data_IF_048256163301
#
_entry.id   IF_048256163301
#
_cell.length_a   1.000
_cell.length_b   1.000
_cell.length_c   1.000
_cell.angle_alpha   90.00
_cell.angle_beta   90.00
_cell.angle_gamma   90.00
#
_symmetry.space_group_name_H-M   'P 1'
#
loop_
_entity.id
_entity.type
_entity.pdbx_description
1 polymer ?
#
# COMPACT_ATOMS: atom_id res chain seq x y z
N UNK A 1 -43.43 -34.72 46.51
CA UNK A 1 -42.18 -33.90 46.32
C UNK A 1 -40.84 -34.35 46.59
N UNK A 2 -39.44 -34.15 45.96
CA UNK A 2 -38.05 -33.97 46.61
C UNK A 2 -37.24 -35.16 45.85
N UNK A 3 -36.38 -35.21 44.57
CA UNK A 3 -35.57 -35.32 44.14
C UNK A 3 -34.46 -34.68 44.22
N UNK A 4 -33.00 -35.03 43.86
CA UNK A 4 -32.10 -35.23 44.38
C UNK A 4 -31.49 -36.02 45.41
N UNK A 5 -29.88 -36.45 45.39
CA UNK A 5 -28.78 -36.18 44.55
C UNK A 5 -27.91 -37.03 44.56
N UNK A 6 -26.98 -36.76 42.97
CA UNK A 6 -26.17 -37.47 42.74
C UNK A 6 -25.09 -36.49 42.60
N UNK A 7 -23.77 -36.78 43.08
CA UNK A 7 -22.40 -36.29 42.94
C UNK A 7 -21.94 -35.56 42.27
N UNK A 8 -21.01 -34.85 42.71
CA UNK A 8 -19.64 -34.81 41.44
C UNK A 8 -19.37 -33.71 40.95
N UNK A 9 -18.99 -32.46 41.79
CA UNK A 9 -18.49 -31.31 40.98
C UNK A 9 -17.08 -31.05 41.54
N UNK A 10 -16.08 -31.49 41.56
CA UNK A 10 -14.93 -30.11 41.18
C UNK A 10 -13.42 -30.74 40.98
N UNK A 11 -12.79 -30.19 40.12
CA UNK A 11 -11.17 -29.86 39.65
C UNK A 11 -10.66 -30.95 38.90
N UNK A 12 -10.15 -30.86 37.41
CA UNK A 12 -8.94 -31.12 37.11
C UNK A 12 -8.47 -29.96 35.96
N UNK A 13 -6.80 -29.58 36.65
CA UNK A 13 -6.49 -28.59 36.39
C UNK A 13 -5.80 -28.84 34.51
N UNK A 14 -5.57 -27.68 34.10
CA UNK A 14 -4.30 -27.62 32.72
C UNK A 14 -5.14 -26.93 31.97
N UNK A 15 -5.02 -25.71 31.34
CA UNK A 15 -5.53 -25.26 30.29
C UNK A 15 -3.82 -24.34 29.10
N UNK A 16 -3.18 -25.02 28.48
CA UNK A 16 -2.90 -24.74 26.87
C UNK A 16 -2.29 -25.47 26.15
N UNK A 17 -2.29 -25.43 24.61
CA UNK A 17 -3.12 -24.97 23.74
C UNK A 17 -3.54 -25.15 23.00
N UNK A 18 -4.86 -24.64 22.02
CA UNK A 18 -5.43 -24.90 20.64
C UNK A 18 -6.53 -24.52 20.19
N UNK A 19 -6.41 -23.38 19.61
CA UNK A 19 -7.82 -23.01 19.36
C UNK A 19 -7.04 -22.34 18.19
N UNK A 20 -7.19 -22.65 16.85
CA UNK A 20 -7.80 -22.60 15.55
C UNK A 20 -8.44 -21.27 14.97
N UNK A 21 -7.85 -21.10 14.31
CA UNK A 21 -8.25 -19.66 13.51
C UNK A 21 -8.00 -19.16 12.13
N UNK A 22 -7.93 -20.47 11.50
CA UNK A 22 -7.69 -20.65 9.98
C UNK A 22 -8.79 -19.41 9.44
N UNK A 23 -8.19 -17.79 9.29
CA UNK A 23 -9.29 -16.98 8.89
C UNK A 23 -8.69 -16.24 7.30
N UNK A 24 -8.63 -17.01 6.08
CA UNK A 24 -8.32 -16.69 5.30
C UNK A 24 -7.56 -15.14 4.70
N UNK A 25 -6.47 -15.41 4.53
CA UNK A 25 -6.20 -13.78 3.98
C UNK A 25 -6.87 -13.73 2.67
N UNK A 26 -7.43 -12.44 2.20
CA UNK A 26 -7.62 -12.65 0.79
C UNK A 26 -6.85 -12.73 0.18
N UNK A 27 -6.86 -13.78 -0.79
CA UNK A 27 -6.13 -14.18 -1.94
C UNK A 27 -5.75 -13.31 -3.12
N UNK A 28 -6.69 -11.73 -2.59
CA UNK A 28 -6.03 -11.08 -3.90
C UNK A 28 -5.50 -9.73 -3.44
N UNK A 29 -4.23 -9.43 -3.91
CA UNK A 29 -3.21 -8.03 -3.55
C UNK A 29 -4.44 -7.04 -3.48
N UNK A 30 -4.10 -6.56 -2.45
CA UNK A 30 -4.87 -4.92 -1.76
C UNK A 30 -4.62 -4.05 -3.18
N UNK A 31 -5.16 -4.11 -3.82
CA UNK A 31 -5.09 -2.84 -5.04
C UNK A 31 -5.04 -1.27 -4.49
N UNK A 32 -3.26 -1.01 -4.22
CA UNK A 32 -2.64 0.10 -3.75
C UNK A 32 -3.47 1.13 -3.94
N UNK A 33 -3.61 1.96 -2.94
CA UNK A 33 -4.65 3.05 -2.67
C UNK A 33 -4.23 3.87 -4.23
N UNK A 34 -4.72 4.45 -4.93
CA UNK A 34 -4.51 5.43 -6.32
C UNK A 34 -4.64 6.98 -6.08
N UNK A 35 -3.35 8.03 -6.33
CA UNK A 35 -3.05 8.84 -6.04
C UNK A 35 -2.92 9.80 -7.12
N UNK A 36 -2.48 10.82 -7.30
CA UNK A 36 -2.16 12.03 -8.10
C UNK A 36 -1.36 13.07 -7.75
N UNK A 37 -0.49 13.93 -8.14
CA UNK A 37 0.02 15.26 -7.88
C UNK A 37 0.94 15.86 -9.16
N UNK A 38 0.62 17.34 -8.86
CA UNK A 38 1.12 17.92 -10.05
C UNK A 38 2.41 17.75 -10.23
N UNK A 39 3.06 17.18 -11.00
CA UNK A 39 5.16 17.81 -10.76
C UNK A 39 5.09 19.24 -11.20
N UNK A 40 6.48 19.36 -11.23
CA UNK A 40 7.56 20.71 -11.67
C UNK A 40 7.60 20.93 -13.02
N UNK A 41 7.13 19.99 -13.11
CA UNK A 41 6.32 19.91 -15.35
C UNK A 41 5.50 20.08 -15.70
N UNK A 42 4.60 20.36 -14.67
CA UNK A 42 3.49 20.88 -15.16
C UNK A 42 2.11 19.38 -15.59
N UNK A 43 2.50 18.44 -15.24
CA UNK A 43 1.55 17.14 -15.63
C UNK A 43 1.26 16.50 -14.45
N UNK A 44 -0.13 15.68 -14.02
CA UNK A 44 -0.68 15.16 -13.21
C UNK A 44 0.36 13.57 -13.62
N UNK A 45 0.75 13.05 -12.59
CA UNK A 45 1.30 12.03 -12.35
C UNK A 45 1.08 11.25 -11.24
N UNK A 46 0.50 9.80 -11.77
CA UNK A 46 -0.26 8.89 -11.22
C UNK A 46 0.96 8.07 -9.86
N UNK A 47 0.07 8.04 -9.03
CA UNK A 47 1.27 7.26 -7.81
C UNK A 47 0.08 6.36 -7.36
N UNK A 48 1.20 5.06 -7.02
CA UNK A 48 -0.22 3.83 -6.37
C UNK A 48 0.48 4.12 -4.91
N UNK A 49 0.00 3.72 -3.81
CA UNK A 49 0.25 3.68 -2.15
C UNK A 49 -0.21 2.26 -1.82
N UNK A 50 1.03 1.21 -0.79
CA UNK A 50 0.81 1.00 0.35
C UNK A 50 1.08 0.77 1.17
N UNK A 51 0.33 0.96 2.59
CA UNK A 51 0.15 1.57 3.76
C UNK A 51 0.92 0.59 4.85
N UNK A 52 1.75 0.21 5.54
CA UNK A 52 1.71 -1.07 6.57
C UNK A 52 0.67 -1.47 7.56
N UNK A 53 0.80 -2.03 7.82
CA UNK A 53 -0.29 -2.26 8.97
C UNK A 53 0.14 -1.53 10.72
N UNK A 54 1.05 -1.22 10.45
CA UNK A 54 1.67 -0.41 12.09
C UNK A 54 1.38 1.04 11.65
N UNK A 55 1.12 1.67 12.35
CA UNK A 55 0.70 3.12 12.34
C UNK A 55 1.92 3.58 12.89
N UNK A 56 3.38 3.60 12.47
CA UNK A 56 4.94 3.83 12.48
C UNK A 56 5.62 2.84 11.38
N UNK A 57 5.74 3.96 10.41
CA UNK A 57 6.75 2.66 9.18
C UNK A 57 7.88 2.47 9.27
N UNK A 58 8.78 1.96 9.09
CA UNK A 58 10.14 1.48 9.19
C UNK A 58 10.90 2.23 7.84
N UNK A 59 10.15 2.77 6.84
CA UNK A 59 10.68 3.79 5.77
C UNK A 59 10.35 3.58 4.97
N UNK A 60 10.19 4.75 3.75
CA UNK A 60 9.72 4.16 2.07
C UNK A 60 10.19 3.72 1.56
N UNK A 61 9.59 2.88 0.70
CA UNK A 61 10.21 2.51 -0.77
C UNK A 61 9.52 3.07 -1.90
N UNK A 62 10.34 3.63 -2.73
CA UNK A 62 10.01 4.13 -3.97
C UNK A 62 9.96 2.48 -5.17
N UNK A 63 9.23 2.38 -6.04
CA UNK A 63 9.01 0.86 -7.24
C UNK A 63 8.65 2.50 -8.53
N UNK A 64 9.59 2.56 -9.32
CA UNK A 64 10.60 2.91 -10.47
C UNK A 64 9.66 1.74 -11.31
N UNK A 65 8.76 1.81 -12.55
CA UNK A 65 8.76 0.89 -13.87
C UNK A 65 9.43 1.03 -14.93
N UNK A 66 9.97 -0.12 -15.36
CA UNK A 66 10.46 -0.43 -16.71
C UNK A 66 9.81 0.10 -17.73
N UNK A 67 10.39 0.16 -19.10
CA UNK A 67 9.46 0.59 -20.28
C UNK A 67 8.64 -0.46 -21.07
N UNK A 68 7.24 0.41 -20.94
CA UNK A 68 6.05 -0.03 -21.81
C UNK A 68 4.76 -1.19 -20.34
N UNK A 69 5.80 -0.54 -19.27
CA UNK A 69 4.87 -1.11 -17.82
C UNK A 69 4.05 0.13 -16.85
N UNK A 70 3.97 -0.38 -15.89
CA UNK A 70 3.24 0.37 -14.71
C UNK A 70 3.27 0.62 -13.71
N UNK A 71 3.61 1.31 -12.68
CA UNK A 71 3.52 0.66 -10.97
C UNK A 71 2.18 0.12 -10.65
N UNK A 72 1.13 -0.18 -11.43
CA UNK A 72 0.14 -1.34 -10.83
C UNK A 72 0.56 -2.70 -11.04
N UNK A 73 1.54 -3.24 -11.85
CA UNK A 73 1.95 -4.22 -11.85
C UNK A 73 2.69 -5.11 -10.92
N UNK A 74 3.37 -4.10 -10.11
CA UNK A 74 4.15 -4.03 -8.41
C UNK A 74 3.25 -4.58 -7.75
N UNK A 75 1.56 -4.39 -7.84
CA UNK A 75 0.99 -4.42 -6.26
C UNK A 75 1.39 -5.94 -5.84
N UNK A 76 1.85 -7.03 -6.16
CA UNK A 76 1.74 -7.94 -5.11
C UNK A 76 3.38 -8.00 -4.22
N UNK A 77 4.28 -7.69 -5.21
CA UNK A 77 5.93 -7.31 -4.37
C UNK A 77 5.68 -6.28 -2.81
N UNK A 78 4.72 -4.78 -3.74
CA UNK A 78 4.26 -3.57 -3.13
C UNK A 78 3.65 -4.46 -1.45
N UNK A 79 2.54 -4.82 -1.96
CA UNK A 79 1.93 -5.43 -0.95
C UNK A 79 2.69 -6.33 -0.12
N UNK A 80 3.36 -7.32 -0.51
CA UNK A 80 4.87 -8.09 0.50
C UNK A 80 5.66 -7.16 1.54
N UNK A 81 5.88 -6.15 0.38
CA UNK A 81 7.19 -5.61 1.28
C UNK A 81 6.15 -4.44 2.36
N UNK A 82 5.22 -4.12 2.35
CA UNK A 82 4.52 -3.30 3.14
C UNK A 82 4.21 -3.99 4.31
N UNK A 83 3.61 -5.06 3.83
CA UNK A 83 3.51 -5.90 5.57
C UNK A 83 4.52 -6.63 6.37
N UNK A 84 5.32 -6.98 5.10
CA UNK A 84 6.29 -8.37 5.68
C UNK A 84 7.75 -6.94 6.05
N UNK A 85 8.01 -6.23 5.80
CA UNK A 85 9.15 -4.83 6.08
C UNK A 85 8.40 -3.75 6.81
N UNK A 86 7.30 -3.57 6.83
CA UNK A 86 6.43 -2.63 7.58
C UNK A 86 6.88 -1.46 6.93
N UNK A 87 7.21 -0.87 5.47
CA UNK A 87 7.33 -0.02 4.79
C UNK A 87 6.32 0.65 4.18
N UNK A 88 6.20 1.97 3.65
CA UNK A 88 5.48 2.29 3.56
C UNK A 88 6.16 2.64 1.43
N UNK A 89 5.08 2.08 0.73
CA UNK A 89 5.53 1.80 -0.65
C UNK A 89 4.98 2.37 -1.62
N UNK A 90 5.57 3.32 -2.21
CA UNK A 90 4.96 4.11 -3.60
C UNK A 90 5.29 3.65 -4.61
N UNK A 91 4.65 3.27 -5.87
CA UNK A 91 4.70 2.94 -7.07
C UNK A 91 4.51 4.28 -7.94
N UNK A 92 5.62 5.04 -8.68
CA UNK A 92 5.22 5.62 -9.78
C UNK A 92 4.57 5.56 -10.83
N UNK A 93 3.75 5.77 -11.65
CA UNK A 93 3.48 5.90 -12.95
C UNK A 93 4.60 7.13 -13.68
N UNK A 94 5.36 6.17 -14.48
CA UNK A 94 6.46 7.55 -15.62
C UNK A 94 5.08 8.47 -16.26
N UNK A 95 5.44 9.81 -16.46
CA UNK A 95 5.05 10.47 -17.74
C UNK A 95 4.69 9.55 -18.97
N UNK A 96 3.28 9.59 -19.40
CA UNK A 96 3.05 9.11 -20.74
C UNK A 96 2.48 7.65 -20.84
N UNK A 97 2.78 7.11 -19.25
CA UNK A 97 2.21 5.75 -18.55
C UNK A 97 1.19 5.31 -17.39
N UNK A 98 0.85 4.44 -17.25
CA UNK A 98 -0.70 4.18 -16.43
C UNK A 98 -1.26 4.89 -16.21
N UNK A 99 -1.49 5.62 -15.13
CA UNK A 99 -2.21 7.07 -14.88
C UNK A 99 -2.00 8.52 -14.94
N UNK A 100 -0.42 8.80 -15.63
CA UNK A 100 -0.16 9.31 -15.50
C UNK A 100 -0.29 10.46 -16.70
N UNK A 101 -0.33 11.52 -16.94
CA UNK A 101 -0.75 12.34 -18.23
C UNK A 101 0.92 12.05 -19.13
N UNK A 102 0.38 12.59 -20.14
CA UNK A 102 1.71 12.59 -21.90
C UNK A 102 1.14 11.73 -22.70
N UNK A 103 1.98 11.70 -23.80
CA UNK A 103 1.80 10.68 -24.63
C UNK A 103 1.84 9.29 -24.39
N UNK A 104 1.03 8.39 -24.81
CA UNK A 104 1.15 7.38 -24.36
C UNK A 104 2.70 6.14 -24.71
N UNK A 105 3.23 5.97 -23.88
CA UNK A 105 4.40 5.60 -24.36
C UNK A 105 6.41 5.58 -24.81
N UNK A 106 5.85 7.62 -24.39
CA UNK A 106 6.43 8.66 -24.83
C UNK A 106 6.86 9.76 -23.61
N UNK A 107 7.98 10.26 -23.48
CA UNK A 107 8.68 11.34 -22.65
C UNK A 107 9.61 11.91 -23.58
N UNK A 108 9.65 13.09 -23.73
CA UNK A 108 10.30 13.96 -24.44
C UNK A 108 12.34 14.16 -24.55
N UNK A 109 12.43 13.82 -22.72
CA UNK A 109 13.18 14.00 -22.47
C UNK A 109 13.55 12.86 -20.97
N UNK A 110 14.52 12.33 -20.98
CA UNK A 110 14.64 11.49 -19.63
C UNK A 110 14.68 11.98 -18.14
N UNK A 111 14.96 13.58 -18.47
CA UNK A 111 15.00 14.59 -17.44
C UNK A 111 13.54 14.92 -16.94
N UNK A 112 12.33 14.29 -17.45
CA UNK A 112 10.84 14.60 -17.04
C UNK A 112 10.87 13.23 -16.18
N UNK A 113 10.91 12.06 -16.52
CA UNK A 113 10.91 11.05 -15.50
C UNK A 113 11.53 11.48 -14.62
N UNK A 114 13.05 11.68 -13.90
CA UNK A 114 13.69 11.45 -12.87
C UNK A 114 13.14 13.03 -12.22
N UNK A 115 13.10 14.36 -12.51
CA UNK A 115 12.18 15.44 -12.31
C UNK A 115 11.05 14.62 -11.39
N UNK A 116 10.13 14.14 -12.21
CA UNK A 116 8.66 13.35 -11.20
C UNK A 116 8.84 12.45 -10.41
N UNK A 117 9.72 11.81 -10.82
CA UNK A 117 10.66 10.95 -9.47
C UNK A 117 11.35 11.71 -8.26
N UNK A 118 11.71 13.08 -8.49
CA UNK A 118 12.39 13.59 -7.28
C UNK A 118 11.21 14.17 -6.96
N UNK A 119 10.29 15.17 -7.46
CA UNK A 119 9.00 15.72 -6.96
C UNK A 119 8.38 14.97 -5.57
N UNK A 120 7.95 13.62 -6.27
CA UNK A 120 7.36 12.76 -5.53
C UNK A 120 8.06 12.45 -4.30
N UNK A 121 9.57 12.03 -4.35
CA UNK A 121 10.60 11.97 -3.11
C UNK A 121 10.21 13.46 -2.03
N UNK A 122 10.31 14.58 -2.83
CA UNK A 122 10.44 15.61 -2.25
C UNK A 122 9.04 15.87 -1.29
N UNK A 123 7.83 15.68 -1.86
CA UNK A 123 6.72 15.60 -1.42
C UNK A 123 6.34 14.87 -0.26
N UNK A 124 7.34 13.61 -0.24
CA UNK A 124 6.96 12.55 0.95
C UNK A 124 7.85 12.82 1.95
N UNK A 125 9.39 12.94 1.68
CA UNK A 125 10.68 13.61 2.35
C UNK A 125 10.47 14.51 3.96
N UNK A 126 9.59 15.36 3.80
CA UNK A 126 9.20 16.34 4.80
C UNK A 126 8.47 16.10 5.80
N UNK A 127 7.98 14.96 5.86
CA UNK A 127 7.10 13.74 6.43
C UNK A 127 7.59 13.35 7.55
N UNK A 128 6.67 13.42 8.83
CA UNK A 128 7.32 11.60 9.85
C UNK A 128 6.52 10.47 9.76
N UNK A 129 7.39 9.81 9.63
CA UNK A 129 6.87 8.45 9.36
C UNK A 129 5.68 7.37 10.06
N UNK A 130 4.94 8.21 10.30
CA UNK A 130 3.53 7.92 10.87
C UNK A 130 2.26 8.80 10.26
N UNK A 131 3.01 10.10 9.61
CA UNK A 131 1.77 10.56 8.85
C UNK A 131 1.43 10.03 6.90
N UNK A 132 0.44 9.91 7.43
CA UNK A 132 0.00 9.24 5.52
C UNK A 132 0.58 10.21 4.47
N UNK A 133 1.26 9.02 3.49
CA UNK A 133 2.28 9.98 2.44
C UNK A 133 0.97 10.61 1.75
N UNK A 134 -0.02 10.36 1.43
CA UNK A 134 -1.53 10.61 1.31
C UNK A 134 -1.29 12.32 1.65
N UNK A 135 -1.44 12.87 2.45
CA UNK A 135 -1.13 14.53 2.27
C UNK A 135 -0.54 15.08 1.17
N UNK A 136 -1.19 15.98 0.81
CA UNK A 136 -1.02 16.91 -0.57
C UNK A 136 -0.67 15.64 -2.06
N UNK A 137 -1.64 14.89 -1.77
CA UNK A 137 -1.22 13.47 -3.15
C UNK A 137 -2.97 14.04 -3.01
N UNK A 138 -3.35 14.04 -4.50
CA UNK A 138 -5.13 13.91 -4.57
C UNK A 138 -5.65 12.86 -4.22
N UNK A 139 -6.35 12.41 -4.23
CA UNK A 139 -6.98 10.85 -3.87
C UNK A 139 -7.36 10.59 -5.53
N UNK A 140 -7.78 9.62 -5.97
CA UNK A 140 -8.41 9.47 -7.36
C UNK A 140 -9.24 8.54 -6.60
N UNK A 141 -10.97 9.03 -6.45
CA UNK A 141 -11.77 8.06 -6.47
C UNK A 141 -11.93 6.99 -7.78
N UNK A 142 -11.63 6.06 -7.31
CA UNK A 142 -12.47 4.71 -8.26
C UNK A 142 -13.58 4.79 -8.86
N UNK A 143 -13.96 5.51 -10.03
CA UNK A 143 -15.47 5.02 -10.55
C UNK A 143 -14.90 3.90 -10.73
N UNK A 144 -16.18 2.84 -11.01
CA UNK A 144 -15.78 0.87 -10.51
C UNK A 144 -16.68 1.54 -11.86
N UNK A 145 -15.99 0.93 -12.99
CA UNK A 145 -16.21 -0.22 -14.28
C UNK A 145 -15.93 -1.67 -14.10
#
# INVERSE_FOLDING_TARGET
MGNAESTGNDLKESLSPEAQGNEGLPKTPRMGSLHSFISSGGKKIGVRSWMPPSATAAGIVFIFHGLHEHGGRYGALATKVSRECGCIVLAIDHIGHGRSEGTPGFWDDWGEVTRDAADLMRLVSGRPTGANPGTGLLEEEHSGE
#
